data_IF_895371121046
#
_entry.id   IF_895371121046
#
_cell.length_a   1.000
_cell.length_b   1.000
_cell.length_c   1.000
_cell.angle_alpha   90.00
_cell.angle_beta   90.00
_cell.angle_gamma   90.00
#
_symmetry.space_group_name_H-M   'P 1'
#
loop_
_entity.id
_entity.type
_entity.pdbx_description
1 polymer ?
#
# COMPACT_ATOMS: atom_id res chain seq x y z
N UNK A 1 -6.94 14.01 -12.34
CA UNK A 1 -6.97 15.61 -13.41
C UNK A 1 -7.63 16.95 -12.98
N UNK A 2 -9.01 16.32 -13.70
CA UNK A 2 -9.79 17.79 -13.12
C UNK A 2 -10.09 17.85 -11.44
N UNK A 3 -10.29 17.03 -10.97
CA UNK A 3 -10.44 17.08 -9.53
C UNK A 3 -9.34 17.65 -8.83
N UNK A 4 -7.85 16.46 -9.33
CA UNK A 4 -6.59 17.11 -8.74
C UNK A 4 -5.78 18.93 -8.97
N UNK A 5 -6.64 19.35 -10.01
CA UNK A 5 -6.24 20.61 -10.91
C UNK A 5 -7.47 21.82 -10.22
N UNK A 6 -8.61 21.49 -9.90
CA UNK A 6 -9.31 22.76 -9.71
C UNK A 6 -10.01 22.59 -8.47
N UNK A 7 -10.36 21.18 -8.21
CA UNK A 7 -11.04 20.59 -6.76
C UNK A 7 -9.81 20.08 -5.84
N UNK A 8 -9.02 19.99 -5.78
CA UNK A 8 -7.37 19.45 -4.58
C UNK A 8 -8.09 19.60 -2.71
N UNK A 9 -8.54 21.14 -2.82
CA UNK A 9 -9.33 21.15 -1.43
C UNK A 9 -10.91 20.41 -1.06
N UNK A 10 -11.40 20.23 -2.20
CA UNK A 10 -12.49 18.96 -1.77
C UNK A 10 -12.09 17.91 -1.57
N UNK A 11 -11.04 17.26 -2.83
CA UNK A 11 -10.98 16.57 -2.33
C UNK A 11 -9.82 15.71 -1.40
N UNK A 12 -9.38 16.70 -0.72
CA UNK A 12 -8.49 16.67 0.94
C UNK A 12 -9.63 16.30 1.09
N UNK A 13 -11.10 17.20 1.63
CA UNK A 13 -12.11 16.88 2.42
C UNK A 13 -12.67 15.64 2.35
N UNK A 14 -12.90 14.96 1.30
CA UNK A 14 -13.61 13.37 0.83
C UNK A 14 -12.35 12.38 1.38
N UNK A 15 -11.10 13.07 1.66
CA UNK A 15 -9.98 11.97 1.91
C UNK A 15 -10.03 12.09 3.53
N UNK A 16 -10.39 13.21 4.45
CA UNK A 16 -10.06 13.22 5.67
C UNK A 16 -11.54 12.63 6.23
N UNK A 17 -13.05 12.76 4.91
CA UNK A 17 -13.91 12.47 5.22
C UNK A 17 -14.17 10.39 5.21
N UNK A 18 -12.91 10.08 4.93
CA UNK A 18 -12.76 8.60 4.49
C UNK A 18 -12.25 8.26 5.47
N UNK A 19 -10.71 9.04 6.17
CA UNK A 19 -9.77 8.87 7.05
C UNK A 19 -11.09 8.56 8.43
N UNK A 20 -12.04 9.82 8.63
CA UNK A 20 -12.79 9.49 9.84
C UNK A 20 -13.79 8.21 9.91
N UNK A 21 -14.47 7.86 8.69
CA UNK A 21 -15.07 7.01 8.46
C UNK A 21 -14.15 5.36 8.59
N UNK A 22 -13.04 5.49 8.51
CA UNK A 22 -12.14 3.95 8.76
C UNK A 22 -11.77 4.11 10.31
N UNK A 23 -11.60 5.09 10.83
CA UNK A 23 -11.28 5.00 12.26
C UNK A 23 -12.83 4.71 13.15
N UNK A 24 -13.92 4.84 12.31
CA UNK A 24 -15.21 4.65 13.15
C UNK A 24 -15.67 3.68 13.25
N UNK A 25 -15.74 3.03 11.33
CA UNK A 25 -15.32 1.21 11.26
C UNK A 25 -14.52 0.41 12.56
N UNK A 26 -12.88 1.03 12.77
CA UNK A 26 -12.27 0.37 13.64
C UNK A 26 -12.67 0.64 14.81
N UNK A 27 -13.15 1.39 15.14
CA UNK A 27 -13.54 1.77 17.12
C UNK A 27 -14.78 1.24 16.66
N UNK A 28 -15.58 0.92 16.03
CA UNK A 28 -16.68 -0.11 16.28
C UNK A 28 -16.49 -1.57 16.06
N UNK A 29 -15.93 -2.08 14.88
CA UNK A 29 -15.21 -3.29 15.17
C UNK A 29 -14.58 -4.21 16.38
N UNK A 30 -13.49 -2.88 16.53
CA UNK A 30 -12.75 -3.52 17.93
C UNK A 30 -13.64 -3.79 19.02
N UNK A 31 -14.50 -2.51 19.12
CA UNK A 31 -15.47 -2.70 20.25
C UNK A 31 -16.19 -3.78 20.64
N UNK A 32 -16.67 -4.32 19.32
CA UNK A 32 -17.65 -5.53 19.10
C UNK A 32 -17.04 -6.72 19.60
N UNK A 33 -16.08 -6.57 18.41
CA UNK A 33 -15.03 -8.26 19.29
C UNK A 33 -14.24 -7.91 20.53
N UNK A 34 -14.20 -7.10 21.53
CA UNK A 34 -13.63 -7.32 23.21
C UNK A 34 -15.08 -7.53 24.01
N UNK A 35 -16.36 -7.46 23.41
CA UNK A 35 -17.65 -7.35 24.22
C UNK A 35 -18.48 -8.46 23.89
N UNK A 36 -18.04 -9.41 22.49
CA UNK A 36 -18.78 -10.38 22.22
C UNK A 36 -17.74 -11.95 22.09
N UNK A 37 -17.16 -11.78 23.20
CA UNK A 37 -16.14 -12.96 23.65
C UNK A 37 -17.04 -14.13 24.80
N UNK A 38 -16.63 -15.22 25.02
CA UNK A 38 -17.25 -16.02 25.91
C UNK A 38 -17.91 -15.49 27.34
N UNK A 39 -17.39 -14.11 28.17
CA UNK A 39 -18.26 -13.16 29.31
C UNK A 39 -18.41 -11.74 29.11
N UNK A 40 -18.82 -12.10 27.06
CA UNK A 40 -19.12 -10.43 26.59
C UNK A 40 -20.42 -9.93 26.91
N UNK A 41 -20.49 -8.58 27.08
CA UNK A 41 -21.21 -7.67 27.19
C UNK A 41 -22.49 -7.46 26.30
N UNK A 42 -22.39 -8.60 24.68
CA UNK A 42 -23.09 -8.02 23.80
C UNK A 42 -23.71 -9.36 23.26
N UNK A 43 -23.25 -10.35 23.47
CA UNK A 43 -23.58 -11.69 23.37
C UNK A 43 -25.00 -12.02 23.42
N UNK A 44 -25.71 -11.41 24.28
CA UNK A 44 -27.22 -11.21 24.32
C UNK A 44 -27.88 -10.09 22.99
N UNK A 45 -26.80 -9.37 22.43
CA UNK A 45 -27.25 -8.69 20.99
C UNK A 45 -27.21 -9.14 19.65
N UNK A 46 -26.61 -10.28 19.98
CA UNK A 46 -26.20 -11.00 18.59
C UNK A 46 -27.54 -11.57 17.86
N UNK A 47 -27.75 -11.56 16.67
CA UNK A 47 -28.67 -11.73 15.82
C UNK A 47 -28.55 -13.47 15.15
N UNK A 48 -29.58 -13.87 14.51
CA UNK A 48 -29.28 -15.66 14.41
C UNK A 48 -28.26 -16.18 12.98
N UNK A 49 -27.42 -14.80 12.82
CA UNK A 49 -25.92 -15.28 12.17
C UNK A 49 -24.73 -14.46 13.17
N UNK A 50 -24.97 -14.59 14.54
CA UNK A 50 -23.63 -14.32 15.32
C UNK A 50 -23.03 -12.67 15.36
N UNK A 51 -24.00 -11.97 14.83
CA UNK A 51 -23.82 -10.36 14.35
C UNK A 51 -24.36 -9.22 15.49
N UNK A 52 -23.63 -8.88 15.82
CA UNK A 52 -23.88 -7.17 16.59
C UNK A 52 -24.58 -6.23 15.59
N UNK A 53 -25.69 -5.72 15.43
CA UNK A 53 -26.28 -5.17 14.70
C UNK A 53 -26.28 -3.97 15.22
N UNK A 54 -26.91 -2.24 14.67
CA UNK A 54 -27.72 -1.47 15.54
C UNK A 54 -28.94 -1.70 15.75
N UNK A 55 -29.88 -2.94 15.05
CA UNK A 55 -30.88 -2.96 15.20
C UNK A 55 -30.85 -4.01 16.86
N UNK A 56 -30.17 -4.81 16.97
CA UNK A 56 -29.78 -6.23 17.80
C UNK A 56 -29.37 -5.01 18.89
N UNK A 57 -28.17 -4.10 18.69
CA UNK A 57 -28.06 -3.39 19.96
C UNK A 57 -29.49 -2.85 20.62
N UNK A 58 -30.36 -1.94 19.94
CA UNK A 58 -31.37 -1.03 19.96
C UNK A 58 -32.59 -1.99 20.22
N UNK A 59 -32.68 -3.26 20.05
CA UNK A 59 -33.68 -4.12 20.83
C UNK A 59 -33.36 -4.39 22.40
N UNK A 60 -32.11 -4.90 22.59
CA UNK A 60 -31.14 -5.62 23.46
C UNK A 60 -31.28 -4.83 24.67
N UNK A 61 -31.31 -2.87 24.17
CA UNK A 61 -31.17 -2.10 25.30
C UNK A 61 -32.70 -1.73 26.15
N UNK A 62 -33.81 -2.20 25.48
CA UNK A 62 -35.29 -2.44 26.01
C UNK A 62 -35.12 -3.31 27.16
N UNK A 63 -34.60 -4.77 27.02
CA UNK A 63 -34.63 -5.82 27.54
C UNK A 63 -33.35 -5.79 28.87
N UNK A 64 -32.41 -4.98 28.65
CA UNK A 64 -31.36 -5.30 29.58
C UNK A 64 -31.61 -4.91 30.75
N UNK A 65 -31.25 -5.50 32.14
CA UNK A 65 -31.66 -5.07 33.29
C UNK A 65 -29.95 -4.75 33.88
N UNK A 66 -29.22 -5.05 33.43
CA UNK A 66 -27.86 -5.04 34.33
C UNK A 66 -27.10 -3.60 33.75
N UNK A 67 -26.53 -2.99 34.69
CA UNK A 67 -26.00 -1.16 34.58
C UNK A 67 -24.95 -1.39 33.19
N UNK A 68 -23.83 -2.47 33.71
CA UNK A 68 -22.38 -2.55 32.78
C UNK A 68 -23.16 -2.93 31.08
N UNK A 69 -24.24 -4.09 31.22
CA UNK A 69 -24.27 -4.07 29.88
C UNK A 69 -25.05 -3.20 29.39
N UNK A 70 -26.01 -2.24 29.80
CA UNK A 70 -26.54 -1.17 29.75
C UNK A 70 -25.82 0.15 28.82
N UNK A 71 -24.44 -0.20 29.72
CA UNK A 71 -23.40 0.98 29.34
C UNK A 71 -22.63 0.42 27.62
N UNK A 72 -22.21 -0.57 28.03
CA UNK A 72 -21.52 -1.58 26.62
C UNK A 72 -22.75 -1.04 25.17
N UNK A 73 -24.05 -1.12 25.66
CA UNK A 73 -25.63 -1.32 24.50
C UNK A 73 -25.15 0.13 24.16
N UNK A 74 -25.18 1.01 25.25
CA UNK A 74 -25.18 2.43 24.89
C UNK A 74 -24.19 3.20 23.95
N UNK A 75 -22.71 2.46 24.56
CA UNK A 75 -21.32 2.74 24.03
C UNK A 75 -21.52 2.16 22.35
N UNK A 76 -22.24 0.86 21.70
CA UNK A 76 -22.19 0.10 20.68
C UNK A 76 -23.29 1.17 19.42
N UNK A 77 -24.36 1.22 20.56
CA UNK A 77 -25.32 2.13 19.70
C UNK A 77 -24.51 3.72 19.16
N UNK A 78 -23.85 4.37 20.02
CA UNK A 78 -23.38 5.52 19.76
C UNK A 78 -21.91 5.35 18.63
N UNK A 79 -21.40 4.07 18.75
CA UNK A 79 -20.33 3.66 17.42
C UNK A 79 -21.17 3.89 16.28
N UNK A 80 -22.13 3.05 15.90
CA UNK A 80 -23.19 2.59 15.16
C UNK A 80 -23.76 4.05 14.52
N UNK A 81 -24.10 4.72 15.54
CA UNK A 81 -24.47 6.23 15.35
C UNK A 81 -23.24 6.98 15.14
N UNK A 82 -22.12 6.69 15.01
CA UNK A 82 -20.82 7.60 14.49
C UNK A 82 -20.50 7.10 13.10
N UNK A 83 -20.97 5.95 12.92
CA UNK A 83 -20.29 5.33 11.84
C UNK A 83 -21.42 5.88 10.52
N UNK A 84 -22.45 5.90 10.92
CA UNK A 84 -23.77 5.65 9.85
C UNK A 84 -23.38 7.57 9.27
N UNK A 85 -23.25 8.27 10.76
CA UNK A 85 -23.04 9.54 10.08
C UNK A 85 -22.25 10.15 9.43
N UNK A 86 -20.78 9.21 9.80
CA UNK A 86 -19.56 9.60 8.77
C UNK A 86 -19.60 9.05 7.40
N UNK A 87 -20.65 7.99 7.47
CA UNK A 87 -20.43 7.64 6.38
C UNK A 87 -21.96 8.16 4.90
N UNK A 88 -22.56 9.04 5.96
CA UNK A 88 -23.28 10.01 5.19
C UNK A 88 -22.62 11.16 5.00
N UNK A 89 -22.21 11.72 5.83
CA UNK A 89 -21.18 12.75 5.16
C UNK A 89 -20.06 12.53 4.04
N UNK A 90 -19.50 11.59 4.17
CA UNK A 90 -18.67 11.15 3.31
C UNK A 90 -19.26 11.08 1.87
N UNK A 91 -20.32 10.38 1.87
CA UNK A 91 -21.51 10.17 0.98
C UNK A 91 -21.27 11.59 0.69
N UNK A 92 -22.05 12.34 1.01
CA UNK A 92 -22.81 14.11 0.50
C UNK A 92 -21.25 14.26 0.28
N UNK A 93 -20.44 14.76 0.67
CA UNK A 93 -19.25 14.88 0.38
C UNK A 93 -18.82 14.61 -1.03
N UNK A 94 -19.20 13.55 -1.56
CA UNK A 94 -18.43 12.89 -2.71
C UNK A 94 -19.65 13.34 -3.66
N UNK A 95 -20.93 13.31 -3.24
CA UNK A 95 -21.74 13.65 -4.29
C UNK A 95 -21.73 15.58 -4.50
N UNK A 96 -21.35 15.86 -3.92
CA UNK A 96 -20.92 17.51 -4.21
C UNK A 96 -20.21 17.44 -4.72
N UNK A 97 -18.80 16.90 -4.62
CA UNK A 97 -17.20 17.10 -5.51
C UNK A 97 -17.88 16.62 -6.86
N UNK A 98 -18.56 15.25 -7.14
CA UNK A 98 -18.93 14.65 -8.30
C UNK A 98 -19.61 15.85 -9.45
N UNK A 99 -20.76 16.73 -8.78
CA UNK A 99 -21.67 17.38 -9.21
C UNK A 99 -20.43 18.69 -9.78
N UNK A 100 -19.76 19.01 -8.58
CA UNK A 100 -18.81 20.24 -9.31
C UNK A 100 -18.13 19.77 -10.22
N UNK A 101 -17.27 18.70 -10.54
CA UNK A 101 -16.77 18.24 -11.58
C UNK A 101 -17.60 18.13 -12.82
N UNK A 102 -18.61 17.76 -12.55
CA UNK A 102 -19.89 17.62 -14.26
C UNK A 102 -19.89 19.45 -14.52
N UNK A 103 -20.04 19.74 -13.40
CA UNK A 103 -19.72 21.54 -14.05
C UNK A 103 -18.76 22.37 -14.09
N UNK A 104 -17.88 22.26 -13.81
CA UNK A 104 -16.33 22.45 -14.23
C UNK A 104 -16.10 22.13 -15.85
N UNK A 105 -16.97 20.89 -16.54
CA UNK A 105 -16.27 20.47 -17.94
C UNK A 105 -16.66 21.67 -18.78
N UNK A 106 -17.83 21.94 -18.83
CA UNK A 106 -18.21 22.69 -19.78
C UNK A 106 -18.10 24.23 -19.70
N UNK A 107 -16.86 24.78 -18.81
CA UNK A 107 -16.24 25.60 -18.43
C UNK A 107 -14.36 25.96 -18.77
N UNK A 108 -14.40 24.46 -19.17
CA UNK A 108 -13.07 24.19 -19.68
C UNK A 108 -12.66 25.09 -21.00
N UNK A 109 -11.60 25.54 -20.77
CA UNK A 109 -11.04 26.86 -22.30
C UNK A 109 -10.37 25.53 -22.97
N UNK A 110 -9.86 25.40 -24.22
CA UNK A 110 -9.44 24.99 -25.20
C UNK A 110 -7.92 24.41 -24.60
N UNK A 111 -7.04 25.88 -23.86
CA UNK A 111 -5.77 25.68 -23.63
C UNK A 111 -5.90 24.82 -22.13
N UNK A 112 -6.86 25.09 -21.61
CA UNK A 112 -6.91 24.48 -20.41
C UNK A 112 -6.94 22.62 -20.73
N UNK A 113 -8.02 22.43 -21.64
CA UNK A 113 -8.04 20.65 -21.82
C UNK A 113 -6.91 20.18 -22.39
N UNK A 114 -5.87 21.28 -23.97
CA UNK A 114 -4.79 20.62 -23.86
C UNK A 114 -3.74 20.62 -22.58
N UNK A 115 -3.28 21.37 -21.80
CA UNK A 115 -2.79 21.05 -20.87
C UNK A 115 -3.29 19.75 -19.68
N UNK A 116 -4.28 19.73 -19.33
CA UNK A 116 -4.99 18.63 -19.10
C UNK A 116 -5.00 17.36 -19.64
N UNK A 117 -4.84 16.92 -21.00
CA UNK A 117 -5.07 16.05 -21.93
C UNK A 117 -3.14 15.83 -22.28
N UNK A 118 -2.48 16.79 -22.78
CA UNK A 118 -0.77 16.16 -22.98
C UNK A 118 -0.02 16.51 -22.19
N UNK A 119 0.19 17.94 -21.20
CA UNK A 119 0.95 17.64 -20.13
C UNK A 119 0.76 16.80 -18.73
N UNK A 120 -0.64 16.73 -18.76
CA UNK A 120 -0.92 16.31 -17.28
C UNK A 120 -1.40 14.46 -17.60
N UNK A 121 -1.96 14.38 -18.66
CA UNK A 121 -1.90 12.37 -18.79
C UNK A 121 -1.15 11.83 -19.59
N UNK A 122 -0.40 12.35 -20.64
CA UNK A 122 -0.15 11.69 -21.55
C UNK A 122 1.57 11.87 -21.57
N UNK A 123 2.26 13.36 -21.03
CA UNK A 123 3.83 13.30 -20.93
C UNK A 123 3.67 12.84 -19.74
N UNK A 124 3.07 12.51 -18.58
CA UNK A 124 3.38 12.37 -17.27
C UNK A 124 3.20 11.05 -17.67
N UNK A 125 1.93 10.51 -18.44
CA UNK A 125 2.54 8.61 -18.57
C UNK A 125 3.40 8.45 -18.90
N UNK A 126 3.67 9.10 -20.09
CA UNK A 126 5.22 8.73 -20.93
C UNK A 126 6.33 8.86 -20.18
N UNK A 127 6.86 9.63 -19.18
CA UNK A 127 7.85 10.11 -18.41
C UNK A 127 7.73 8.64 -17.62
N UNK A 128 6.57 8.49 -16.67
CA UNK A 128 6.27 7.04 -15.84
C UNK A 128 6.81 5.95 -16.76
N UNK A 129 6.50 5.55 -17.91
CA UNK A 129 6.88 4.71 -18.31
C UNK A 129 7.84 3.96 -18.68
N UNK A 130 8.95 5.18 -19.28
CA UNK A 130 10.78 5.76 -19.63
C UNK A 130 10.96 5.17 -18.31
N UNK A 131 10.97 5.88 -17.30
CA UNK A 131 11.32 5.71 -16.11
C UNK A 131 10.90 4.19 -15.70
N UNK A 132 10.54 3.38 -15.54
CA UNK A 132 9.42 2.26 -15.34
C UNK A 132 10.58 1.06 -16.22
N UNK A 133 10.71 1.92 -17.53
CA UNK A 133 11.86 0.58 -18.65
C UNK A 133 13.20 1.12 -17.75
N UNK A 134 13.54 1.98 -17.71
CA UNK A 134 15.16 2.50 -17.32
C UNK A 134 15.13 1.63 -16.01
N UNK A 135 14.08 1.25 -14.72
CA UNK A 135 14.67 0.48 -13.83
C UNK A 135 14.89 -0.69 -14.00
N UNK A 136 13.26 -1.22 -15.09
CA UNK A 136 13.38 -2.98 -15.58
C UNK A 136 14.51 -3.54 -15.99
N UNK A 137 15.15 -2.18 -17.24
CA UNK A 137 16.57 -2.79 -17.59
C UNK A 137 17.73 -2.89 -16.61
N UNK A 138 17.96 -1.52 -15.73
CA UNK A 138 18.72 -1.29 -14.49
C UNK A 138 18.94 -2.84 -13.54
N UNK A 139 17.63 -3.34 -13.04
CA UNK A 139 17.55 -4.15 -12.30
C UNK A 139 17.98 -5.45 -13.20
N UNK A 140 17.83 -5.94 -14.72
CA UNK A 140 18.21 -6.77 -16.01
C UNK A 140 19.98 -6.99 -15.35
N UNK A 141 20.18 -5.68 -15.58
CA UNK A 141 21.65 -5.88 -15.56
C UNK A 141 22.35 -6.37 -14.23
N UNK A 142 21.59 -5.56 -13.27
CA UNK A 142 21.91 -6.04 -12.06
C UNK A 142 22.19 -7.50 -11.88
N UNK A 143 20.79 -8.32 -11.87
CA UNK A 143 20.87 -9.40 -11.93
C UNK A 143 21.71 -10.44 -12.91
N UNK A 144 22.52 -9.91 -13.63
CA UNK A 144 23.18 -10.63 -14.83
C UNK A 144 24.73 -10.44 -14.35
N UNK A 145 25.22 -8.91 -13.69
CA UNK A 145 26.29 -8.91 -12.93
C UNK A 145 26.44 -10.04 -11.54
N UNK A 146 25.16 -9.73 -11.18
CA UNK A 146 25.17 -11.26 -10.27
C UNK A 146 25.39 -12.75 -10.42
N UNK A 147 24.94 -12.91 -11.53
CA UNK A 147 25.32 -14.31 -12.51
C UNK A 147 26.27 -14.65 -12.70
N UNK A 148 27.33 -13.29 -13.20
CA UNK A 148 28.59 -13.58 -13.77
C UNK A 148 29.72 -13.96 -12.45
N UNK A 149 29.22 -12.68 -11.36
CA UNK A 149 29.95 -13.02 -10.00
C UNK A 149 29.55 -14.63 -9.76
N UNK A 150 28.15 -15.08 -9.22
CA UNK A 150 28.13 -16.38 -8.55
C UNK A 150 28.68 -17.91 -9.43
N UNK A 151 29.14 -16.86 -11.12
CA UNK A 151 29.48 -17.88 -12.08
C UNK A 151 30.88 -18.18 -11.72
N UNK A 152 31.69 -17.39 -11.82
CA UNK A 152 32.75 -16.89 -11.53
C UNK A 152 33.68 -16.88 -10.17
N UNK A 153 33.00 -17.32 -9.04
CA UNK A 153 33.69 -17.20 -7.70
C UNK A 153 34.53 -18.18 -7.71
N UNK A 154 34.07 -19.74 -8.17
CA UNK A 154 34.53 -20.42 -7.71
C UNK A 154 35.44 -21.37 -8.61
N UNK A 155 35.31 -21.47 -10.21
CA UNK A 155 36.58 -21.23 -10.94
C UNK A 155 37.68 -20.33 -11.38
N UNK A 156 37.40 -19.19 -10.81
CA UNK A 156 38.47 -18.15 -11.40
C UNK A 156 39.43 -18.59 -10.56
N UNK A 157 39.87 -18.70 -9.22
CA UNK A 157 40.56 -18.70 -7.88
C UNK A 157 41.01 -20.06 -8.39
N UNK A 158 40.69 -21.16 -8.82
CA UNK A 158 41.13 -22.26 -9.26
C UNK A 158 41.86 -22.42 -10.72
N UNK A 159 41.33 -21.76 -11.57
CA UNK A 159 42.21 -21.46 -12.88
C UNK A 159 43.71 -20.81 -12.61
N UNK A 160 43.83 -19.25 -11.45
CA UNK A 160 44.83 -18.85 -11.16
C UNK A 160 46.08 -20.09 -9.91
N UNK A 161 45.40 -20.37 -9.41
CA UNK A 161 45.99 -21.43 -8.57
C UNK A 161 46.60 -22.56 -9.76
N UNK A 162 45.69 -23.29 -10.44
CA UNK A 162 46.46 -23.79 -11.48
C UNK A 162 47.76 -23.07 -12.62
N UNK A 163 47.72 -22.14 -12.86
CA UNK A 163 48.31 -21.38 -13.49
C UNK A 163 49.77 -20.77 -12.88
N UNK A 164 49.46 -20.86 -11.53
CA UNK A 164 51.21 -20.40 -10.36
C UNK A 164 51.75 -21.74 -10.42
N UNK A 165 50.54 -22.57 -9.94
CA UNK A 165 51.57 -23.91 -10.08
C UNK A 165 52.27 -24.86 -11.26
N UNK A 166 51.57 -24.32 -11.98
CA UNK A 166 52.20 -24.53 -13.53
C UNK A 166 53.84 -23.75 -13.87
N UNK A 167 53.60 -22.42 -13.50
CA UNK A 167 54.51 -21.17 -13.73
C UNK A 167 55.64 -22.22 -12.47
N UNK A 168 55.25 -22.34 -11.35
CA UNK A 168 56.41 -22.73 -10.26
C UNK A 168 57.17 -24.20 -11.08
N UNK A 169 56.76 -24.80 -11.64
CA UNK A 169 56.92 -25.64 -12.50
C UNK A 169 58.30 -25.51 -13.31
N UNK A 170 57.36 -24.46 -14.37
CA UNK A 170 58.59 -24.19 -15.91
C UNK A 170 59.01 -23.37 -14.84
N UNK A 171 59.68 -23.02 -13.72
CA UNK A 171 60.59 -22.20 -13.02
C UNK A 171 61.44 -22.49 -12.63
N UNK A 172 61.35 -23.97 -11.67
CA UNK A 172 62.07 -24.98 -11.29
C UNK A 172 62.78 -25.84 -12.46
N UNK A 173 62.28 -26.56 -14.07
CA UNK A 173 62.63 -26.73 -15.19
C UNK A 173 63.97 -25.99 -15.43
N UNK A 174 63.10 -24.62 -15.77
CA UNK A 174 64.20 -23.54 -16.67
C UNK A 174 65.32 -23.68 -15.28
N UNK A 175 65.47 -23.52 -14.16
CA UNK A 175 66.65 -23.50 -13.20
C UNK A 175 67.40 -24.52 -13.57
N UNK A 176 66.65 -25.93 -13.75
CA UNK A 176 67.36 -27.46 -13.60
C UNK A 176 68.02 -27.17 -14.94
N UNK A 177 68.01 -26.44 -15.76
CA UNK A 177 69.04 -25.94 -17.31
C UNK A 177 69.26 -25.43 -17.35
N UNK A 178 69.81 -24.29 -16.46
CA UNK A 178 70.59 -23.69 -16.09
C UNK A 178 69.95 -22.41 -16.57
N UNK A 179 68.73 -21.93 -16.95
CA UNK A 179 68.49 -20.75 -17.75
C UNK A 179 67.91 -19.68 -16.80
N UNK A 180 68.22 -18.83 -15.56
CA UNK A 180 67.49 -18.26 -14.60
C UNK A 180 66.82 -17.30 -15.21
N UNK A 181 65.79 -16.87 -15.14
CA UNK A 181 65.11 -15.40 -14.93
C UNK A 181 65.36 -14.41 -14.16
N UNK A 182 66.32 -13.39 -14.41
CA UNK A 182 66.54 -12.40 -13.29
C UNK A 182 65.18 -11.39 -13.73
N UNK A 183 63.95 -11.17 -12.94
CA UNK A 183 63.14 -10.17 -13.02
C UNK A 183 63.34 -9.29 -11.24
#
# INVERSE_FOLDING_TARGET
LIVACFFAEEQAQVDNLQSALDSANQALESFIEENSGEDGLLNDALNDKDKVTKATVTARLKLATDPDEKAALKQAKKLFDAEADAKKALKEAQEALDLAVFKQYPKLSIDEIKSLIVDDKWLATLESNIVAEIERVTQQLANRVKELEERYSEPLPALNQSVDNLSDKVAGHLKAMGLEWTL
#
